data_IF_469677263649
#
_entry.id   IF_469677263649
#
_cell.length_a   1.000
_cell.length_b   1.000
_cell.length_c   1.000
_cell.angle_alpha   90.00
_cell.angle_beta   90.00
_cell.angle_gamma   90.00
#
_symmetry.space_group_name_H-M   'P 1'
#
loop_
_entity.id
_entity.type
_entity.pdbx_description
1 polymer ?
#
# COMPACT_ATOMS: atom_id res chain seq x y z
N UNK A 1 7.08 -4.52 33.48
CA UNK A 1 8.01 -3.83 32.14
C UNK A 1 8.17 -4.61 30.96
N UNK A 2 9.12 -5.73 30.89
CA UNK A 2 9.27 -6.58 30.23
C UNK A 2 8.42 -7.15 29.16
N UNK A 3 7.19 -7.08 30.02
CA UNK A 3 5.75 -7.64 28.97
C UNK A 3 5.24 -6.40 27.99
N UNK A 4 5.22 -5.29 28.37
CA UNK A 4 5.03 -4.21 27.64
C UNK A 4 6.00 -4.10 26.45
N UNK A 5 6.95 -4.37 27.06
CA UNK A 5 8.13 -3.90 25.48
C UNK A 5 7.60 -5.45 24.31
N UNK A 6 7.66 -6.15 25.19
CA UNK A 6 7.08 -8.14 24.17
C UNK A 6 6.34 -7.41 23.32
N UNK A 7 5.28 -6.79 23.64
CA UNK A 7 3.87 -6.76 23.03
C UNK A 7 3.59 -5.79 22.32
N UNK A 8 4.75 -4.60 22.19
CA UNK A 8 5.31 -3.84 21.14
C UNK A 8 6.45 -4.20 20.31
N UNK A 9 7.15 -4.86 20.58
CA UNK A 9 7.75 -5.61 19.71
C UNK A 9 7.08 -6.39 18.77
N UNK A 10 6.20 -7.23 19.27
CA UNK A 10 5.36 -8.38 18.88
C UNK A 10 4.27 -7.62 17.70
N UNK A 11 3.72 -6.01 17.64
CA UNK A 11 3.06 -5.42 17.34
C UNK A 11 4.15 -4.98 16.04
N UNK A 12 5.35 -4.43 16.21
CA UNK A 12 6.05 -3.93 15.12
C UNK A 12 6.75 -5.62 14.32
N UNK A 13 6.52 -6.33 14.80
CA UNK A 13 7.24 -7.67 14.19
C UNK A 13 5.75 -7.96 12.69
N UNK A 14 4.44 -8.28 13.58
CA UNK A 14 3.31 -8.41 13.21
C UNK A 14 3.12 -7.51 11.72
N UNK A 15 3.10 -5.86 12.25
CA UNK A 15 2.56 -5.11 11.08
C UNK A 15 3.64 -4.55 10.55
N UNK A 16 4.64 -4.55 10.32
CA UNK A 16 6.09 -4.01 9.54
C UNK A 16 7.29 -5.31 8.71
N UNK A 17 7.39 -5.81 9.74
CA UNK A 17 7.97 -7.01 9.62
C UNK A 17 7.93 -8.15 8.50
N UNK A 18 6.97 -8.61 8.83
CA UNK A 18 6.62 -9.93 8.57
C UNK A 18 5.48 -9.54 6.87
N UNK A 19 4.66 -8.70 7.22
CA UNK A 19 4.33 -8.06 5.53
C UNK A 19 5.67 -7.77 4.95
N UNK A 20 6.46 -6.88 4.93
CA UNK A 20 7.82 -6.90 4.44
C UNK A 20 8.15 -7.88 3.84
N UNK A 21 8.84 -9.00 4.71
CA UNK A 21 9.28 -10.32 4.23
C UNK A 21 8.43 -11.20 3.02
N UNK A 22 7.05 -11.23 3.44
CA UNK A 22 5.85 -11.66 2.79
C UNK A 22 6.15 -11.19 1.01
N UNK A 23 5.76 -9.51 1.30
CA UNK A 23 6.00 -8.72 0.08
C UNK A 23 7.40 -8.94 -0.81
N UNK A 24 8.41 -9.06 -0.07
CA UNK A 24 9.40 -9.12 -0.93
C UNK A 24 9.43 -11.02 -1.17
N UNK A 25 9.02 -12.06 -0.76
CA UNK A 25 8.93 -13.19 -1.30
C UNK A 25 7.92 -12.96 -2.21
N UNK A 26 7.00 -12.58 -2.61
CA UNK A 26 6.15 -12.62 -3.47
C UNK A 26 6.91 -12.03 -4.79
N UNK A 27 7.32 -10.61 -4.61
CA UNK A 27 7.94 -9.68 -5.35
C UNK A 27 8.65 -9.85 -6.45
N UNK A 28 10.11 -10.81 -5.74
CA UNK A 28 10.90 -11.69 -6.46
C UNK A 28 11.05 -13.42 -6.14
N UNK A 29 10.54 -14.00 -5.47
CA UNK A 29 10.29 -15.27 -5.11
C UNK A 29 9.60 -15.74 -6.64
N UNK A 30 8.53 -15.37 -7.24
CA UNK A 30 7.39 -15.73 -7.95
C UNK A 30 7.69 -14.93 -9.84
N UNK A 31 8.27 -16.00 -10.41
CA UNK A 31 8.42 -14.91 -12.26
C UNK A 31 7.39 -15.81 -12.56
N UNK A 32 6.88 -14.27 -12.54
CA UNK A 32 5.47 -14.31 -13.94
C UNK A 32 5.98 -14.43 -15.45
N UNK A 33 4.87 -14.55 -16.17
CA UNK A 33 5.44 -14.35 -17.62
C UNK A 33 4.72 -12.66 -17.46
N UNK A 34 4.22 -12.00 -16.94
CA UNK A 34 3.67 -10.89 -16.71
C UNK A 34 4.74 -9.48 -16.32
N UNK A 35 5.77 -10.38 -15.39
CA UNK A 35 6.82 -9.31 -15.19
C UNK A 35 7.92 -9.34 -15.95
N UNK A 36 7.98 -10.24 -16.94
CA UNK A 36 8.99 -10.02 -18.03
C UNK A 36 9.34 -8.92 -18.78
N UNK A 37 7.98 -7.94 -18.91
CA UNK A 37 8.52 -6.56 -19.37
C UNK A 37 9.19 -5.67 -18.28
N UNK A 38 8.23 -5.68 -17.00
CA UNK A 38 8.66 -4.67 -16.50
C UNK A 38 10.23 -5.05 -15.22
N UNK A 39 10.29 -6.25 -15.59
CA UNK A 39 11.64 -6.60 -14.92
C UNK A 39 13.15 -6.35 -16.24
N UNK A 40 13.04 -6.06 -17.41
CA UNK A 40 13.41 -5.70 -18.36
C UNK A 40 13.43 -3.81 -18.69
N UNK A 41 12.27 -3.49 -19.10
CA UNK A 41 12.40 -1.75 -18.99
C UNK A 41 13.36 -1.12 -18.42
N UNK A 42 14.44 -0.65 -18.83
CA UNK A 42 15.85 0.54 -17.99
C UNK A 42 14.77 1.93 -17.78
N UNK A 43 13.43 2.08 -18.52
CA UNK A 43 12.85 3.26 -18.10
C UNK A 43 11.15 3.72 -17.69
N UNK A 44 10.84 3.91 -17.23
CA UNK A 44 9.11 4.15 -17.24
C UNK A 44 8.91 4.21 -18.61
N UNK A 45 7.67 3.04 -18.63
CA UNK A 45 7.31 2.88 -20.29
C UNK A 45 6.28 4.70 -20.55
N UNK A 46 6.39 5.06 -21.76
CA UNK A 46 5.83 6.09 -22.21
C UNK A 46 4.25 5.50 -22.24
N UNK A 47 3.90 4.07 -22.67
CA UNK A 47 2.54 3.65 -22.70
C UNK A 47 1.88 4.09 -21.33
N UNK A 48 2.50 4.36 -20.10
CA UNK A 48 2.21 4.87 -18.62
C UNK A 48 1.49 6.34 -18.19
N UNK A 49 1.74 6.81 -19.87
CA UNK A 49 1.49 8.47 -19.73
C UNK A 49 0.57 8.72 -21.03
N UNK A 50 -0.24 7.31 -21.66
CA UNK A 50 -0.86 7.70 -22.57
C UNK A 50 -2.53 6.68 -22.46
N UNK A 51 -3.94 6.78 -23.16
CA UNK A 51 -4.79 6.61 -23.03
C UNK A 51 -5.69 6.69 -21.47
N UNK A 52 -5.96 5.60 -21.03
CA UNK A 52 -6.52 5.38 -19.98
C UNK A 52 -5.55 5.83 -18.83
N UNK A 53 -4.38 5.01 -19.05
CA UNK A 53 -3.22 5.13 -18.19
C UNK A 53 -2.89 6.37 -17.34
N UNK A 54 -2.78 7.71 -18.57
CA UNK A 54 -2.53 9.19 -18.46
C UNK A 54 -3.38 9.48 -17.17
N UNK A 55 -4.39 9.12 -16.91
CA UNK A 55 -4.99 9.22 -15.92
C UNK A 55 -4.26 8.96 -14.40
N UNK A 56 -3.72 8.32 -14.24
CA UNK A 56 -2.85 7.67 -12.75
C UNK A 56 -1.93 8.71 -12.77
N UNK A 57 -2.04 9.80 -12.61
CA UNK A 57 -1.07 10.86 -12.60
C UNK A 57 -0.15 10.80 -11.40
N UNK A 58 -0.09 10.26 -10.32
CA UNK A 58 0.46 10.44 -9.40
C UNK A 58 1.54 9.12 -9.19
N UNK A 59 0.86 8.01 -9.71
CA UNK A 59 1.61 6.67 -9.59
C UNK A 59 2.96 6.85 -10.32
N UNK A 60 2.39 7.46 -12.03
CA UNK A 60 3.35 7.84 -13.27
C UNK A 60 4.33 8.72 -12.80
N UNK A 61 4.23 9.50 -12.29
CA UNK A 61 5.41 10.53 -11.78
C UNK A 61 6.34 10.52 -10.97
N UNK A 62 5.55 9.23 -9.73
CA UNK A 62 6.32 8.98 -8.68
C UNK A 62 7.31 7.75 -9.24
N UNK A 63 6.69 6.61 -10.31
CA UNK A 63 7.47 5.74 -11.17
C UNK A 63 8.53 6.59 -11.67
N UNK A 64 8.51 7.64 -12.02
CA UNK A 64 9.67 8.09 -12.92
C UNK A 64 10.91 8.82 -11.66
N UNK A 65 10.10 9.62 -10.57
CA UNK A 65 11.20 10.24 -9.91
C UNK A 65 11.57 9.21 -9.00
N UNK A 66 11.11 7.94 -8.67
CA UNK A 66 11.96 6.56 -8.06
C UNK A 66 12.56 5.99 -8.57
N UNK A 67 13.01 5.60 -9.94
CA UNK A 67 13.17 5.24 -11.60
C UNK A 67 14.23 6.08 -11.45
N UNK A 68 14.29 7.30 -11.42
CA UNK A 68 15.86 8.35 -11.64
C UNK A 68 16.62 8.05 -10.30
N UNK A 69 15.74 8.62 -9.08
CA UNK A 69 16.51 7.96 -7.84
C UNK A 69 17.08 6.86 -7.76
N UNK A 70 16.51 5.44 -8.28
CA UNK A 70 17.65 4.03 -8.18
C UNK A 70 18.93 4.10 -9.17
N UNK A 71 18.17 4.27 -10.20
CA UNK A 71 19.29 4.98 -11.66
C UNK A 71 20.68 5.41 -10.61
N UNK A 72 20.48 6.56 -10.43
CA UNK A 72 20.98 7.44 -9.59
C UNK A 72 22.24 7.13 -8.60
N UNK A 73 21.17 6.09 -7.70
CA UNK A 73 21.98 5.30 -6.41
C UNK A 73 22.79 4.41 -6.98
N UNK A 74 22.25 3.57 -7.96
CA UNK A 74 22.95 2.18 -8.09
C UNK A 74 24.15 2.55 -9.34
N UNK A 75 24.50 4.02 -9.65
CA UNK A 75 24.90 3.85 -10.89
C UNK A 75 26.31 5.17 -9.71
N UNK A 76 26.11 5.54 -8.64
CA UNK A 76 26.95 6.55 -7.69
C UNK A 76 27.05 5.90 -6.55
N UNK A 77 26.34 5.80 -5.58
CA UNK A 77 27.26 5.68 -4.36
C UNK A 77 27.34 4.09 -4.01
N UNK A 78 26.50 3.67 -4.51
CA UNK A 78 26.05 1.71 -4.51
C UNK A 78 26.66 0.89 -5.82
N UNK A 79 27.68 1.86 -6.74
CA UNK A 79 28.05 1.22 -7.74
C UNK A 79 28.89 -0.72 -7.64
N UNK A 80 29.07 -0.73 -6.13
CA UNK A 80 29.55 -2.10 -5.91
C UNK A 80 28.38 -3.04 -5.89
N UNK A 81 26.87 -2.52 -5.20
CA UNK A 81 26.42 -3.45 -5.52
C UNK A 81 25.40 -3.89 -6.64
N UNK A 82 25.82 -2.64 -7.46
CA UNK A 82 25.22 -2.51 -8.99
C UNK A 82 25.13 -4.24 -9.78
N UNK A 83 25.97 -4.98 -9.87
CA UNK A 83 26.09 -6.57 -10.79
C UNK A 83 25.12 -6.95 -9.80
N UNK A 84 25.15 -7.13 -8.27
CA UNK A 84 23.87 -8.00 -7.90
C UNK A 84 22.22 -7.28 -8.10
N UNK A 85 22.30 -5.93 -8.07
CA UNK A 85 21.14 -5.25 -8.41
C UNK A 85 20.38 -5.57 -9.60
N UNK A 86 21.21 -5.20 -10.33
CA UNK A 86 21.02 -5.48 -12.16
C UNK A 86 20.86 -6.96 -12.42
N UNK A 87 21.48 -7.98 -12.18
CA UNK A 87 20.87 -9.32 -12.07
C UNK A 87 19.83 -9.70 -11.49
N UNK A 88 19.29 -8.88 -10.74
CA UNK A 88 17.57 -9.72 -10.64
C UNK A 88 16.16 -8.59 -11.38
N UNK A 89 16.94 -7.40 -11.68
CA UNK A 89 15.96 -7.07 -12.30
C UNK A 89 16.38 -5.58 -12.94
N UNK A 90 15.56 -5.05 -13.44
CA UNK A 90 15.83 -3.35 -14.37
C UNK A 90 15.56 -2.53 -12.82
N UNK A 91 16.08 -1.09 -13.15
CA UNK A 91 15.91 0.17 -12.27
C UNK A 91 14.45 0.24 -11.85
N UNK A 92 13.88 0.20 -13.31
CA UNK A 92 12.74 0.61 -13.14
C UNK A 92 11.67 -0.73 -11.81
N UNK A 93 12.04 -2.16 -12.37
CA UNK A 93 11.59 -3.11 -11.48
C UNK A 93 11.68 -2.95 -10.12
N UNK A 94 12.59 -2.75 -9.93
CA UNK A 94 13.06 -2.37 -8.25
C UNK A 94 12.78 -1.32 -7.88
N UNK A 95 12.65 0.06 -8.53
CA UNK A 95 11.61 1.56 -8.25
C UNK A 95 10.26 1.11 -7.75
N UNK A 96 9.17 0.22 -9.19
CA UNK A 96 8.20 -0.33 -8.77
C UNK A 96 8.04 -1.08 -7.43
N UNK A 97 8.85 -2.48 -6.92
CA UNK A 97 8.98 -2.42 -5.84
C UNK A 97 9.42 -1.56 -4.60
N UNK A 98 10.33 -1.09 -4.91
CA UNK A 98 10.57 0.28 -3.69
C UNK A 98 8.90 0.82 -3.66
N UNK A 99 8.40 1.48 -4.16
CA UNK A 99 6.86 2.59 -4.21
C UNK A 99 5.71 1.64 -3.21
N UNK A 100 6.08 0.15 -3.80
CA UNK A 100 4.63 -0.87 -3.65
C UNK A 100 4.96 -1.19 -2.39
N UNK A 101 6.22 -1.76 -1.58
CA UNK A 101 6.35 -2.46 -0.17
C UNK A 101 6.38 -0.44 0.91
N UNK A 102 6.12 0.41 0.29
CA UNK A 102 6.27 1.35 0.91
C UNK A 102 4.64 1.91 1.82
N UNK A 103 3.93 1.82 0.11
CA UNK A 103 2.37 2.05 0.41
C UNK A 103 1.72 0.78 1.32
N UNK A 104 2.40 -0.52 0.98
CA UNK A 104 1.69 -1.91 1.39
C UNK A 104 2.29 -1.91 3.03
N UNK A 105 3.30 -1.63 3.14
CA UNK A 105 3.36 -1.28 4.90
C UNK A 105 2.49 -0.23 5.63
N UNK A 106 2.01 0.95 4.68
CA UNK A 106 1.52 2.11 5.50
C UNK A 106 0.50 1.69 5.19
N UNK A 107 -0.53 0.85 3.98
CA UNK A 107 -1.60 0.11 4.51
C UNK A 107 -2.00 -0.85 5.53
N UNK A 108 -0.72 -1.96 5.59
CA UNK A 108 -0.30 -2.90 7.07
C UNK A 108 -0.89 -2.26 8.21
N UNK A 109 -0.12 -0.79 8.26
CA UNK A 109 -0.41 0.10 9.83
C UNK A 109 -1.46 0.44 9.70
N UNK A 110 -2.51 1.48 8.89
CA UNK A 110 -3.43 1.40 8.73
C UNK A 110 -4.71 0.73 9.17
N UNK A 111 -4.27 -0.66 8.48
CA UNK A 111 -5.43 -1.95 8.39
C UNK A 111 -4.94 -1.98 10.41
N UNK A 112 -4.13 -2.03 10.52
CA UNK A 112 -4.20 -2.68 12.11
C UNK A 112 -4.68 -1.24 13.36
N UNK A 113 -4.76 -0.41 12.55
CA UNK A 113 -5.49 1.01 13.17
C UNK A 113 -6.53 0.50 13.00
N UNK A 114 -7.22 0.45 11.84
CA UNK A 114 -8.46 0.06 11.76
C UNK A 114 -9.32 -1.02 12.51
N UNK A 115 -8.67 -2.11 12.82
CA UNK A 115 -9.01 -3.32 13.67
C UNK A 115 -9.23 -3.17 15.49
N UNK A 116 -8.11 -2.26 15.49
CA UNK A 116 -7.96 -1.92 16.90
C UNK A 116 -8.88 -1.28 17.28
N UNK A 117 -10.10 -0.34 16.73
CA UNK A 117 -11.27 0.45 16.69
C UNK A 117 -12.40 -0.11 16.46
N UNK A 118 -13.01 0.36 17.80
CA UNK A 118 -14.66 0.16 18.36
C UNK A 118 -14.89 -1.91 17.63
N UNK A 119 -13.68 -2.70 17.97
CA UNK A 119 -13.84 -4.16 17.59
C UNK A 119 -15.33 -4.56 18.29
N UNK A 120 -15.68 -5.37 17.22
CA UNK A 120 -16.73 -6.06 17.09
C UNK A 120 -16.66 -7.14 18.15
N UNK A 121 -17.55 -7.36 18.84
CA UNK A 121 -17.36 -8.36 20.01
C UNK A 121 -16.25 -9.41 19.45
N UNK A 122 -16.60 -10.45 18.15
CA UNK A 122 -15.84 -11.33 17.90
C UNK A 122 -14.08 -10.86 17.45
N UNK A 123 -13.86 -9.45 17.44
CA UNK A 123 -12.23 -8.83 17.17
C UNK A 123 -11.85 -8.15 18.69
N UNK A 124 -12.71 -8.40 19.97
CA UNK A 124 -12.06 -8.06 20.83
C UNK A 124 -10.99 -8.87 21.13
N UNK A 125 -10.51 -10.13 21.38
CA UNK A 125 -9.63 -11.24 21.08
C UNK A 125 -8.33 -10.80 20.54
N UNK A 126 -7.32 -10.14 21.34
CA UNK A 126 -5.92 -9.64 20.68
C UNK A 126 -5.49 -10.68 19.57
N UNK A 127 -5.48 -11.79 19.75
CA UNK A 127 -4.94 -13.11 18.99
C UNK A 127 -6.11 -13.19 17.63
N UNK A 128 -7.31 -13.01 18.06
CA UNK A 128 -7.89 -13.22 16.92
C UNK A 128 -7.84 -11.59 15.45
N UNK A 129 -7.83 -10.95 16.43
CA UNK A 129 -7.38 -9.58 15.40
C UNK A 129 -5.75 -9.74 14.74
N UNK A 130 -4.78 -10.42 15.30
CA UNK A 130 -3.76 -10.28 14.48
C UNK A 130 -3.57 -11.51 13.70
N UNK A 131 -4.50 -12.27 13.55
CA UNK A 131 -4.86 -13.66 12.65
C UNK A 131 -5.75 -13.21 11.37
N UNK A 132 -7.32 -11.81 11.66
CA UNK A 132 -7.71 -11.26 10.39
C UNK A 132 -6.75 -10.19 10.15
N UNK A 133 -5.50 -9.52 10.76
CA UNK A 133 -4.61 -8.58 10.29
C UNK A 133 -3.89 -9.57 9.05
N UNK A 134 -2.92 -10.49 9.73
CA UNK A 134 -2.31 -11.41 8.71
C UNK A 134 -2.76 -12.02 7.60
N UNK A 135 -3.95 -12.29 7.85
CA UNK A 135 -5.44 -13.26 6.51
C UNK A 135 -4.99 -11.88 5.67
N UNK A 136 -5.82 -10.56 5.90
CA UNK A 136 -5.98 -9.72 4.80
C UNK A 136 -4.77 -9.30 4.47
N UNK A 137 -3.22 -9.08 5.40
CA UNK A 137 -1.83 -9.00 4.30
C UNK A 137 -2.02 -10.72 3.52
N UNK A 138 -1.77 -11.39 3.74
CA UNK A 138 -1.66 -12.08 2.85
C UNK A 138 -2.02 -12.13 1.58
N UNK A 139 -3.81 -12.10 1.99
CA UNK A 139 -4.97 -11.79 1.00
C UNK A 139 -4.41 -10.46 0.01
N UNK A 140 -3.86 -9.56 0.15
CA UNK A 140 -3.19 -8.46 -0.44
C UNK A 140 -1.97 -8.75 -1.31
N UNK A 141 -1.04 -9.41 -0.32
CA UNK A 141 0.00 -10.11 -1.26
C UNK A 141 -0.36 -11.22 -2.26
N UNK A 142 -0.95 -11.81 -2.07
CA UNK A 142 -1.35 -13.02 -3.25
C UNK A 142 -2.16 -11.93 -4.33
N UNK A 143 -2.63 -11.48 -3.85
CA UNK A 143 -3.07 -10.47 -4.99
C UNK A 143 -2.44 -9.69 -6.03
N UNK A 144 -1.15 -9.20 -5.45
CA UNK A 144 -0.47 -8.54 -5.82
C UNK A 144 0.48 -9.23 -6.64
N UNK A 145 0.34 -10.61 -7.14
CA UNK A 145 1.21 -11.14 -8.20
C UNK A 145 1.36 -10.85 -9.34
N UNK A 146 0.53 -9.66 -9.72
CA UNK A 146 0.84 -8.95 -10.75
C UNK A 146 1.78 -7.76 -10.21
N UNK A 147 2.44 -7.07 -10.19
CA UNK A 147 3.64 -6.29 -10.04
C UNK A 147 3.08 -4.57 -10.74
N UNK A 148 2.24 -4.37 -10.05
CA UNK A 148 2.11 -2.83 -10.93
C UNK A 148 1.90 -1.49 -10.10
N UNK A 149 2.52 -0.04 -10.53
CA UNK A 149 2.42 0.80 -9.97
C UNK A 149 1.61 1.64 -8.84
N UNK A 150 0.67 0.82 -9.19
CA UNK A 150 -0.89 2.44 -8.49
C UNK A 150 -1.74 0.95 -7.70
N UNK A 151 -1.15 0.00 -7.71
CA UNK A 151 -2.63 -0.70 -6.74
C UNK A 151 -2.49 -0.69 -5.48
N UNK A 152 -1.35 -0.68 -4.81
CA UNK A 152 -0.71 -0.43 -3.16
C UNK A 152 -0.92 0.81 -3.21
N UNK A 153 -0.48 1.66 -3.89
CA UNK A 153 -1.17 3.03 -3.51
C UNK A 153 -2.68 3.33 -3.34
N UNK A 154 -3.13 2.60 -4.31
CA UNK A 154 -4.79 2.80 -4.74
C UNK A 154 -5.15 2.27 -3.26
N UNK A 155 -4.83 0.89 -2.59
CA UNK A 155 -5.12 0.05 -1.50
C UNK A 155 -4.85 1.10 -0.23
N UNK A 156 -3.84 1.98 -0.04
CA UNK A 156 -3.52 2.51 1.01
C UNK A 156 -4.29 3.75 1.01
N UNK A 157 -4.38 4.70 0.08
CA UNK A 157 -5.65 6.01 0.09
C UNK A 157 -6.97 5.24 0.29
N UNK A 158 -7.44 3.41 -0.57
CA UNK A 158 -8.88 3.11 0.31
C UNK A 158 -9.27 3.14 1.56
N UNK A 159 -7.86 2.40 2.53
CA UNK A 159 -7.84 2.06 3.83
C UNK A 159 -7.89 3.35 4.46
N UNK A 160 -7.03 4.23 4.44
CA UNK A 160 -7.13 5.63 5.11
C UNK A 160 -8.11 6.20 4.93
N UNK A 161 -9.43 6.11 3.95
CA UNK A 161 -10.27 6.44 3.63
C UNK A 161 -11.60 6.24 4.92
N UNK A 162 -11.42 4.37 4.87
CA UNK A 162 -12.14 3.98 5.70
C UNK A 162 -11.57 4.39 7.06
N UNK A 163 -10.42 4.39 7.60
CA UNK A 163 -9.96 4.98 8.58
C UNK A 163 -10.22 6.04 9.06
N UNK A 164 -10.42 7.04 8.03
CA UNK A 164 -10.79 8.66 8.73
C UNK A 164 -12.69 8.84 8.71
N UNK A 165 -13.45 7.86 8.08
CA UNK A 165 -14.97 7.40 7.98
C UNK A 165 -15.39 7.01 9.08
N UNK A 166 -14.61 5.80 9.96
CA UNK A 166 -14.85 5.52 11.04
C UNK A 166 -14.78 6.40 11.86
N UNK A 167 -13.46 7.16 12.18
CA UNK A 167 -13.22 8.48 13.08
C UNK A 167 -13.97 9.47 13.05
N UNK A 168 -14.81 9.29 12.00
CA UNK A 168 -15.82 10.75 11.63
C UNK A 168 -16.60 10.16 12.85
N UNK A 169 -17.34 9.01 12.38
CA UNK A 169 -18.65 8.35 12.88
C UNK A 169 -18.66 8.41 14.43
N UNK A 170 -17.06 8.49 14.85
CA UNK A 170 -17.49 8.26 16.63
C UNK A 170 -16.99 9.80 17.15
N UNK A 171 -16.13 10.66 16.46
CA UNK A 171 -15.95 11.48 16.70
C UNK A 171 -16.73 12.58 16.34
N UNK A 172 -17.46 12.43 15.55
CA UNK A 172 -17.95 13.58 14.53
C UNK A 172 -17.46 14.91 14.29
N UNK A 173 -16.14 14.79 14.21
CA UNK A 173 -15.19 15.95 13.81
C UNK A 173 -15.36 16.33 12.70
N UNK A 174 -15.65 17.94 12.16
CA UNK A 174 -15.15 18.62 10.90
C UNK A 174 -14.21 18.36 10.12
N UNK A 175 -13.02 18.37 10.81
CA UNK A 175 -11.75 18.23 10.26
C UNK A 175 -11.52 16.80 10.09
N UNK A 176 -11.93 15.77 10.49
CA UNK A 176 -12.02 13.92 10.15
C UNK A 176 -12.71 14.39 8.63
N UNK A 177 -14.18 15.01 8.63
CA UNK A 177 -14.58 14.67 7.20
C UNK A 177 -13.22 15.86 5.40
N UNK A 178 -13.13 16.71 6.42
CA UNK A 178 -12.02 17.63 5.20
C UNK A 178 -11.05 16.91 5.16
N UNK A 179 -10.22 15.64 6.06
CA UNK A 179 -8.96 14.89 5.80
C UNK A 179 -9.91 13.91 4.99
N UNK A 180 -11.07 13.58 4.85
CA UNK A 180 -11.23 12.70 4.14
C UNK A 180 -11.53 13.08 2.60
N UNK A 181 -12.10 14.50 2.38
CA UNK A 181 -12.68 14.70 1.34
C UNK A 181 -10.67 14.88 0.59
N UNK A 182 -9.89 15.68 1.17
CA UNK A 182 -9.01 15.61 0.24
C UNK A 182 -8.65 14.10 -0.06
N UNK A 183 -8.44 13.34 0.92
CA UNK A 183 -8.21 12.07 0.42
C UNK A 183 -8.91 11.20 -0.24
N UNK A 184 -10.13 11.55 -0.33
CA UNK A 184 -10.84 11.60 -2.04
C UNK A 184 -10.22 11.66 -3.49
N UNK A 185 -10.57 13.11 -3.09
CA UNK A 185 -9.38 14.36 -4.27
C UNK A 185 -8.32 13.75 -4.81
N UNK A 186 -7.32 13.60 -3.57
CA UNK A 186 -6.12 12.77 -3.76
C UNK A 186 -5.98 11.35 -4.97
N UNK A 187 -6.60 10.64 -4.04
CA UNK A 187 -6.81 9.09 -4.95
C UNK A 187 -7.41 9.21 -6.28
N UNK A 188 -8.61 10.31 -6.40
CA UNK A 188 -8.74 10.23 -7.79
C UNK A 188 -7.36 10.31 -9.15
N UNK A 189 -6.62 11.03 -8.59
CA UNK A 189 -5.22 11.20 -9.41
C UNK A 189 -4.33 9.84 -9.11
N UNK A 190 -4.88 9.05 -8.33
CA UNK A 190 -4.08 7.92 -8.15
C UNK A 190 -4.88 6.67 -8.66
N UNK A 191 -6.02 6.66 -8.73
CA UNK A 191 -7.09 5.68 -9.71
C UNK A 191 -8.21 5.87 -9.65
N UNK A 192 -9.04 5.46 -10.32
CA UNK A 192 -10.43 5.44 -10.30
C UNK A 192 -11.40 4.89 -8.92
N UNK A 193 -10.83 3.95 -8.24
CA UNK A 193 -11.34 3.29 -6.78
C UNK A 193 -11.40 4.71 -5.83
N UNK A 194 -11.08 5.80 -6.02
CA UNK A 194 -11.65 6.92 -5.23
C UNK A 194 -13.31 6.69 -5.01
N UNK A 195 -14.26 5.89 -6.10
CA UNK A 195 -15.63 6.01 -5.85
C UNK A 195 -15.85 5.07 -4.77
N UNK A 196 -15.08 3.86 -4.43
CA UNK A 196 -14.97 3.16 -3.32
C UNK A 196 -15.28 3.80 -1.81
N UNK A 197 -14.37 4.62 -1.79
CA UNK A 197 -14.58 5.61 -0.74
C UNK A 197 -15.54 6.21 -0.47
N UNK A 198 -16.37 6.72 -1.41
CA UNK A 198 -17.61 7.76 -1.18
C UNK A 198 -18.46 7.21 -1.58
N UNK A 199 -18.43 5.68 -1.88
CA UNK A 199 -20.28 4.51 -1.63
C UNK A 199 -19.88 3.97 -0.37
N UNK A 200 -18.67 3.85 0.63
CA UNK A 200 -18.21 3.30 1.57
C UNK A 200 -18.83 4.49 2.48
N UNK A 201 -18.49 5.39 2.59
CA UNK A 201 -19.00 6.89 3.44
C UNK A 201 -20.69 6.62 3.45
N UNK A 202 -20.98 6.81 2.07
CA UNK A 202 -22.73 6.68 1.94
C UNK A 202 -23.42 5.92 2.55
N UNK A 203 -23.01 4.56 2.30
CA UNK A 203 -23.51 2.94 3.09
C UNK A 203 -23.57 3.55 4.66
N UNK A 204 -22.29 4.41 5.65
CA UNK A 204 -22.55 4.17 7.00
C UNK A 204 -23.82 5.34 7.38
N UNK A 205 -23.43 6.37 6.60
CA UNK A 205 -24.41 7.40 6.38
C UNK A 205 -25.80 6.84 6.54
N UNK A 206 -26.18 6.25 5.59
CA UNK A 206 -27.46 5.87 5.78
C UNK A 206 -27.78 4.51 6.79
N UNK A 207 -26.76 3.84 7.23
CA UNK A 207 -27.22 2.98 8.60
C UNK A 207 -27.21 3.78 9.85
N UNK A 208 -26.60 4.93 9.94
CA UNK A 208 -26.95 5.64 11.04
C UNK A 208 -28.77 6.36 11.02
N UNK A 209 -29.22 6.70 9.80
CA UNK A 209 -30.92 7.13 10.26
C UNK A 209 -31.87 6.32 9.81
N UNK A 210 -31.25 4.81 10.26
CA UNK A 210 -32.24 3.68 10.44
C UNK A 210 -31.95 2.98 11.83
#
# INVERSE_FOLDING_TARGET
MFKIFDEKINGFLFTVVFPFLLFSISYYGFETSYVIGIKSWEKVPDFMFSSVYAYRVIPNYLSVHVTDAVTYLVNNPFSFAKGFILKQGSAFYHSTFLINVVFFLLTSVVLRKILQRNPAELLLNDKIRQMVHLLAIFFIVIMQYVPTNCDCIALFFYTLGIFYTLRYLEKRKSADLIFLGIIIFISTFVRETACLNIAFFRLFLLKQMN
#
